data_IF_456213708370
#
_entry.id   IF_456213708370
#
_cell.length_a   1.000
_cell.length_b   1.000
_cell.length_c   1.000
_cell.angle_alpha   90.00
_cell.angle_beta   90.00
_cell.angle_gamma   90.00
#
_symmetry.space_group_name_H-M   'P 1'
#
loop_
_entity.id
_entity.type
_entity.pdbx_description
1 polymer ?
#
# COMPACT_ATOMS: atom_id res chain seq x y z
N UNK A 1 -10.30 -87.63 14.80
CA UNK A 1 -9.78 -87.41 13.88
C UNK A 1 -10.37 -86.53 13.61
N UNK A 2 -9.67 -85.36 12.76
CA UNK A 2 -8.25 -84.90 13.13
C UNK A 2 -8.22 -83.71 13.93
N UNK A 3 -6.66 -83.21 13.67
CA UNK A 3 -6.10 -82.27 14.29
C UNK A 3 -5.57 -80.97 13.70
N UNK A 4 -4.90 -79.94 13.72
CA UNK A 4 -3.86 -79.23 13.21
C UNK A 4 -5.15 -77.55 13.09
N UNK A 5 -5.02 -76.34 13.03
CA UNK A 5 -3.83 -75.22 13.82
C UNK A 5 -4.02 -74.44 13.93
N UNK A 6 -3.28 -73.48 14.91
CA UNK A 6 -3.19 -72.47 15.32
C UNK A 6 -3.15 -70.90 14.11
N UNK A 7 -3.89 -70.07 14.28
CA UNK A 7 -3.44 -68.78 14.27
C UNK A 7 -3.59 -67.83 14.47
N UNK A 8 -3.45 -67.06 15.30
CA UNK A 8 -3.74 -65.58 15.94
C UNK A 8 -3.50 -64.94 14.98
N UNK A 9 -5.16 -63.62 15.05
CA UNK A 9 -5.09 -62.24 14.10
C UNK A 9 -5.45 -61.68 15.04
N UNK A 10 -4.57 -60.96 15.43
CA UNK A 10 -4.24 -59.62 16.22
C UNK A 10 -5.05 -58.67 15.32
N UNK A 11 -6.78 -58.11 15.89
CA UNK A 11 -7.50 -57.49 15.00
C UNK A 11 -6.76 -55.63 15.64
N UNK A 12 -5.83 -55.28 15.25
CA UNK A 12 -5.39 -53.79 15.96
C UNK A 12 -6.92 -53.18 15.67
N UNK A 13 -7.40 -52.61 16.34
CA UNK A 13 -8.08 -51.16 16.49
C UNK A 13 -7.32 -50.21 15.89
N UNK A 14 -7.40 -50.15 15.02
CA UNK A 14 -6.90 -48.74 13.79
C UNK A 14 -7.79 -47.75 14.17
N UNK A 15 -7.65 -46.73 15.32
CA UNK A 15 -7.46 -45.21 15.56
C UNK A 15 -7.44 -44.85 14.27
N UNK A 16 -8.19 -44.50 13.37
CA UNK A 16 -8.38 -43.44 12.66
C UNK A 16 -8.05 -42.36 12.73
N UNK A 17 -7.10 -41.90 13.13
CA UNK A 17 -6.34 -40.15 13.46
C UNK A 17 -7.08 -39.62 11.95
N UNK A 18 -8.81 -39.61 11.97
CA UNK A 18 -8.95 -38.04 11.86
C UNK A 18 -7.37 -37.36 11.71
N UNK A 19 -6.90 -37.06 11.19
CA UNK A 19 -6.06 -36.04 10.79
C UNK A 19 -7.02 -35.03 10.27
N UNK A 20 -7.05 -34.14 11.48
CA UNK A 20 -7.35 -32.54 11.58
C UNK A 20 -6.35 -31.97 10.28
N UNK A 21 -7.11 -31.15 9.82
CA UNK A 21 -5.96 -30.76 8.60
C UNK A 21 -4.92 -29.54 9.72
N UNK A 22 -4.24 -30.27 9.32
CA UNK A 22 -3.24 -29.21 9.88
C UNK A 22 -3.40 -27.79 9.77
N UNK A 23 -4.07 -27.08 10.27
CA UNK A 23 -4.47 -25.64 10.15
C UNK A 23 -3.19 -25.02 10.10
N UNK A 24 -2.57 -24.96 9.12
CA UNK A 24 -1.65 -24.43 8.08
C UNK A 24 -1.97 -22.53 8.55
N UNK A 25 -1.13 -21.71 9.17
CA UNK A 25 -1.07 -20.16 9.52
C UNK A 25 -1.47 -19.63 7.94
N UNK A 26 -2.75 -19.25 7.91
CA UNK A 26 -3.06 -18.43 6.84
C UNK A 26 -3.18 -17.42 7.15
N UNK A 27 -2.25 -16.46 7.59
CA UNK A 27 -2.67 -15.26 7.80
C UNK A 27 -3.32 -14.38 6.27
N UNK A 28 -4.55 -14.03 6.38
CA UNK A 28 -4.61 -13.43 4.70
C UNK A 28 -5.51 -11.50 5.78
N UNK A 29 -4.80 -10.69 4.92
CA UNK A 29 -5.58 -9.08 5.29
C UNK A 29 -6.75 -8.98 3.95
N UNK A 30 -7.62 -8.12 4.20
CA UNK A 30 -8.61 -8.16 2.92
C UNK A 30 -8.90 -6.52 3.76
N UNK A 31 -8.33 -5.99 2.27
CA UNK A 31 -9.09 -4.11 2.45
C UNK A 31 -10.22 -3.95 1.82
N UNK A 32 -11.20 -3.82 2.64
CA UNK A 32 -12.37 -3.39 1.38
C UNK A 32 -12.63 -1.49 1.88
N UNK A 33 -13.17 -1.42 0.22
CA UNK A 33 -13.43 0.10 0.11
C UNK A 33 -14.47 0.35 -0.66
N UNK A 34 -15.35 1.34 0.00
CA UNK A 34 -16.38 1.45 -1.08
C UNK A 34 -16.48 3.03 -1.50
N UNK A 35 -16.36 2.24 -2.58
CA UNK A 35 -15.65 3.73 -3.90
C UNK A 35 -16.76 4.56 -4.35
N UNK A 36 -17.85 4.31 -4.33
CA UNK A 36 -18.92 4.88 -4.63
C UNK A 36 -20.06 4.89 -4.26
N UNK A 37 -21.01 5.82 -3.41
CA UNK A 37 -22.42 5.22 -2.88
C UNK A 37 -23.54 6.64 -3.57
N UNK A 38 -24.90 5.87 -3.51
CA UNK A 38 -25.96 6.68 -3.90
C UNK A 38 -26.95 6.12 -3.66
N UNK A 39 -27.81 6.83 -3.19
CA UNK A 39 -29.25 6.51 -2.95
C UNK A 39 -29.84 4.99 -3.28
N UNK A 40 -29.89 3.85 -2.31
CA UNK A 40 -30.01 2.90 -2.59
C UNK A 40 -28.91 2.03 -2.83
N UNK A 41 -27.90 2.37 -3.56
CA UNK A 41 -26.61 1.47 -3.72
C UNK A 41 -25.15 1.97 -3.24
N UNK A 42 -24.28 1.28 -3.76
CA UNK A 42 -22.62 1.59 -3.73
C UNK A 42 -22.14 0.91 -4.90
N UNK A 43 -20.55 1.16 -5.05
CA UNK A 43 -19.70 0.62 -5.47
C UNK A 43 -18.48 0.29 -4.59
N UNK A 44 -18.13 -0.79 -4.02
CA UNK A 44 -16.83 -1.52 -3.60
C UNK A 44 -15.46 -1.87 -4.41
N UNK A 45 -14.51 -1.69 -3.70
CA UNK A 45 -13.56 -2.65 -4.05
C UNK A 45 -12.58 -3.64 -3.11
N UNK A 46 -12.45 -4.71 -2.89
CA UNK A 46 -11.46 -5.72 -2.38
C UNK A 46 -10.42 -6.26 -2.64
N UNK A 47 -9.79 -5.98 -1.90
CA UNK A 47 -8.43 -6.69 -2.18
C UNK A 47 -7.83 -7.79 -1.04
N UNK A 48 -7.52 -9.06 -1.54
CA UNK A 48 -7.09 -9.97 -0.14
C UNK A 48 -5.84 -9.86 -0.86
N UNK A 49 -4.64 -9.96 0.34
CA UNK A 49 -3.35 -10.34 0.36
C UNK A 49 -3.03 -11.64 1.17
N UNK A 50 -2.51 -12.81 0.70
CA UNK A 50 -2.29 -13.29 0.92
C UNK A 50 -0.75 -13.27 2.33
N UNK A 51 -1.01 -13.80 3.12
CA UNK A 51 0.08 -13.99 4.22
C UNK A 51 0.77 -15.19 3.87
N UNK A 52 0.31 -16.37 3.83
CA UNK A 52 0.21 -16.98 3.98
C UNK A 52 0.93 -18.49 3.32
N UNK A 53 0.86 -19.60 2.79
CA UNK A 53 1.56 -19.97 1.69
C UNK A 53 0.31 -19.79 0.84
N UNK A 54 1.75 -19.98 -0.73
CA UNK A 54 1.13 -19.07 -2.01
C UNK A 54 -0.13 -20.37 -2.19
N UNK A 55 -1.44 -19.51 -2.82
CA UNK A 55 -2.49 -20.50 -3.42
C UNK A 55 -2.91 -20.15 -4.68
N UNK A 56 -3.18 -21.30 -5.36
CA UNK A 56 -3.13 -21.20 -6.68
C UNK A 56 -4.55 -21.01 -7.06
N UNK A 57 -5.82 -20.70 -6.04
CA UNK A 57 -6.78 -20.21 -6.07
C UNK A 57 -7.84 -19.89 -4.92
N UNK A 58 -8.33 -18.52 -4.75
CA UNK A 58 -8.88 -17.92 -3.52
C UNK A 58 -10.43 -17.72 -3.92
N UNK A 59 -11.34 -18.46 -3.05
CA UNK A 59 -12.52 -18.00 -2.47
C UNK A 59 -12.30 -17.27 -1.03
N UNK A 60 -13.01 -15.75 -1.40
CA UNK A 60 -12.89 -15.18 0.13
C UNK A 60 -14.60 -15.03 0.52
N UNK A 61 -14.34 -15.70 1.64
CA UNK A 61 -16.10 -15.27 2.18
C UNK A 61 -16.43 -14.44 3.35
N UNK A 62 -17.45 -13.36 3.60
CA UNK A 62 -17.72 -12.30 4.43
C UNK A 62 -19.63 -12.16 4.75
N UNK A 63 -19.12 -11.56 5.36
CA UNK A 63 -20.97 -11.00 5.11
C UNK A 63 -21.36 -9.56 5.45
N UNK A 64 -22.07 -9.27 5.15
CA UNK A 64 -23.14 -8.22 5.51
C UNK A 64 -23.95 -8.06 6.71
N UNK A 65 -23.80 -6.86 7.00
CA UNK A 65 -24.36 -7.17 8.50
C UNK A 65 -26.04 -6.15 8.63
N UNK A 66 -25.96 -5.37 6.92
CA UNK A 66 -27.08 -4.24 7.09
C UNK A 66 -28.43 -4.92 5.35
N UNK A 67 -28.48 -6.20 5.31
CA UNK A 67 -28.99 -6.61 4.26
C UNK A 67 -28.54 -6.08 2.46
N UNK A 68 -27.27 -5.82 2.54
CA UNK A 68 -26.61 -5.54 1.80
C UNK A 68 -26.52 -6.64 0.83
N UNK A 69 -26.67 -6.15 -0.94
CA UNK A 69 -26.92 -7.43 -1.78
C UNK A 69 -26.10 -6.98 -2.94
N UNK A 70 -25.17 -7.58 -3.36
CA UNK A 70 -24.38 -7.48 -4.51
C UNK A 70 -24.77 -7.75 -5.84
N UNK A 71 -25.05 -6.35 -7.14
CA UNK A 71 -26.14 -6.86 -7.83
C UNK A 71 -25.06 -7.11 -9.00
N UNK A 72 -23.85 -6.76 -9.56
CA UNK A 72 -22.50 -6.94 -10.06
C UNK A 72 -21.41 -6.75 -9.96
N UNK A 73 -20.34 -7.93 -10.44
CA UNK A 73 -19.35 -8.26 -9.37
C UNK A 73 -17.81 -8.76 -11.08
N UNK A 74 -17.29 -7.56 -10.56
CA UNK A 74 -16.07 -7.89 -11.48
C UNK A 74 -15.07 -8.54 -10.95
N UNK A 75 -13.76 -9.10 -11.97
CA UNK A 75 -12.59 -9.92 -11.48
C UNK A 75 -12.57 -11.14 -10.56
N UNK A 76 -14.11 -11.83 -10.51
CA UNK A 76 -14.43 -13.24 -10.10
C UNK A 76 -15.78 -13.26 -10.14
N UNK A 77 -16.24 -13.88 -9.73
CA UNK A 77 -17.32 -14.68 -9.71
C UNK A 77 -18.50 -15.10 -7.94
N UNK A 78 -19.59 -14.46 -8.09
CA UNK A 78 -20.40 -14.01 -6.47
C UNK A 78 -21.87 -15.10 -6.43
N UNK A 79 -21.03 -16.10 -5.38
CA UNK A 79 -22.39 -16.42 -4.89
C UNK A 79 -22.88 -15.84 -3.43
N UNK A 80 -24.48 -15.32 -3.33
CA UNK A 80 -24.78 -15.13 -2.29
C UNK A 80 -26.07 -15.43 -1.56
N UNK A 81 -26.17 -15.86 -0.46
CA UNK A 81 -27.51 -16.10 0.15
C UNK A 81 -27.41 -15.63 1.69
N UNK A 82 -28.88 -14.40 1.51
CA UNK A 82 -29.17 -13.91 2.86
C UNK A 82 -27.73 -12.75 3.25
N UNK A 83 -27.25 -12.80 4.25
CA UNK A 83 -26.26 -11.87 4.24
C UNK A 83 -24.62 -12.37 4.05
N UNK A 84 -24.51 -14.07 3.77
CA UNK A 84 -23.31 -14.42 3.19
C UNK A 84 -22.86 -14.12 1.87
N UNK A 85 -21.96 -14.03 1.87
CA UNK A 85 -21.23 -13.96 0.33
C UNK A 85 -20.13 -14.52 0.43
N UNK A 86 -19.79 -15.32 -0.47
CA UNK A 86 -18.70 -15.88 -1.34
C UNK A 86 -18.15 -15.39 -2.70
N UNK A 87 -16.83 -14.92 -2.76
CA UNK A 87 -16.43 -14.45 -4.23
C UNK A 87 -15.39 -15.76 -4.70
N UNK A 88 -14.75 -15.85 -6.02
CA UNK A 88 -14.11 -17.05 -6.09
C UNK A 88 -13.36 -16.03 -7.36
N UNK A 89 -12.23 -16.28 -7.18
CA UNK A 89 -11.61 -15.63 -8.47
C UNK A 89 -11.76 -15.87 -10.12
N UNK A 90 -11.40 -15.07 -11.08
CA UNK A 90 -11.64 -15.21 -12.41
C UNK A 90 -10.97 -16.16 -13.20
N UNK A 91 -10.47 -16.84 -12.34
CA UNK A 91 -9.25 -17.89 -13.14
C UNK A 91 -8.08 -17.26 -13.64
N UNK A 92 -7.97 -16.36 -14.34
CA UNK A 92 -6.43 -15.35 -14.66
C UNK A 92 -5.93 -14.94 -13.09
N UNK A 93 -6.99 -14.28 -12.16
CA UNK A 93 -6.13 -13.83 -11.10
C UNK A 93 -6.56 -14.94 -9.60
N UNK A 94 -6.78 -16.36 -10.15
CA UNK A 94 -6.12 -17.67 -9.07
C UNK A 94 -4.94 -17.47 -8.35
N UNK A 95 -3.83 -17.21 -8.74
CA UNK A 95 -2.59 -16.95 -8.34
C UNK A 95 -2.23 -16.01 -7.54
N UNK A 96 -2.26 -16.38 -6.00
CA UNK A 96 -1.88 -15.63 -5.24
C UNK A 96 -0.68 -15.76 -3.83
N UNK A 97 0.43 -15.86 -4.44
CA UNK A 97 1.80 -15.90 -4.14
C UNK A 97 2.12 -15.79 -1.87
N UNK A 98 2.68 -15.96 -1.46
CA UNK A 98 3.19 -14.74 0.15
C UNK A 98 3.38 -14.09 -0.63
N UNK A 99 2.61 -13.03 0.76
CA UNK A 99 2.53 -11.50 0.50
C UNK A 99 1.62 -10.91 -0.94
N UNK A 100 1.79 -11.76 -1.68
CA UNK A 100 1.01 -11.65 -3.49
C UNK A 100 -0.79 -11.40 -2.92
N UNK A 101 -1.00 -10.30 -3.48
CA UNK A 101 -2.90 -9.75 -3.67
C UNK A 101 -3.17 -10.19 -4.89
N UNK A 102 -4.35 -10.48 -4.89
CA UNK A 102 -5.84 -10.17 -5.48
C UNK A 102 -6.82 -9.48 -5.55
N UNK A 103 -7.66 -8.76 -6.20
CA UNK A 103 -8.31 -7.91 -5.88
C UNK A 103 -9.98 -8.41 -6.88
N UNK A 104 -10.60 -7.63 -6.24
CA UNK A 104 -12.38 -7.62 -6.95
C UNK A 104 -13.05 -6.65 -6.98
N UNK A 105 -14.10 -5.87 -7.34
CA UNK A 105 -15.17 -4.85 -7.16
C UNK A 105 -16.03 -5.24 -7.58
N UNK A 106 -17.33 -4.38 -7.03
CA UNK A 106 -18.27 -4.69 -7.20
C UNK A 106 -19.81 -3.46 -7.11
N UNK A 107 -20.33 -3.91 -7.54
CA UNK A 107 -21.56 -2.97 -7.29
C UNK A 107 -22.42 -3.68 -5.95
N UNK A 108 -23.20 -3.16 -5.07
CA UNK A 108 -23.91 -3.21 -4.52
C UNK A 108 -25.22 -2.70 -4.01
N UNK A 109 -26.68 -2.86 -3.75
CA UNK A 109 -27.69 -2.34 -3.30
C UNK A 109 -27.46 -2.45 -1.48
N UNK A 110 -28.43 -1.21 -1.09
CA UNK A 110 -28.59 -1.30 0.40
C UNK A 110 -30.18 -0.73 0.88
N UNK A 111 -30.73 -0.60 1.81
CA UNK A 111 -31.88 -0.11 1.67
C UNK A 111 -32.11 0.86 3.02
N UNK A 112 -31.11 0.64 4.13
CA UNK A 112 -31.29 1.64 5.57
C UNK A 112 -29.82 2.13 5.78
N UNK A 113 -29.05 1.22 5.48
CA UNK A 113 -27.26 1.51 5.71
C UNK A 113 -26.65 0.22 5.43
N UNK A 114 -25.26 1.08 4.92
CA UNK A 114 -24.15 0.14 4.05
C UNK A 114 -22.72 0.33 5.06
N UNK A 115 -22.62 -0.55 6.43
CA UNK A 115 -22.16 -0.85 6.95
C UNK A 115 -21.02 -1.88 6.51
N UNK A 116 -19.31 -1.77 6.49
CA UNK A 116 -18.55 -2.74 5.44
C UNK A 116 -18.43 -3.66 6.60
N UNK A 117 -18.33 -5.04 5.34
CA UNK A 117 -18.02 -6.10 6.21
C UNK A 117 -16.89 -6.22 7.52
N UNK A 118 -16.56 -6.75 8.27
CA UNK A 118 -15.95 -6.64 9.68
C UNK A 118 -15.31 -8.00 9.72
N UNK A 119 -15.51 -9.20 9.38
CA UNK A 119 -14.67 -10.27 8.96
C UNK A 119 -14.67 -11.25 7.57
N UNK A 120 -13.49 -11.76 7.21
CA UNK A 120 -13.11 -12.25 5.99
C UNK A 120 -12.42 -13.37 6.38
N UNK A 121 -12.46 -14.67 5.02
CA UNK A 121 -11.87 -15.47 5.36
C UNK A 121 -11.67 -16.07 4.00
N UNK A 122 -10.27 -16.10 3.66
CA UNK A 122 -9.49 -16.97 2.43
C UNK A 122 -9.52 -17.87 2.73
N UNK A 123 -10.43 -18.71 1.65
CA UNK A 123 -10.25 -20.14 1.43
C UNK A 123 -10.61 -21.11 2.90
N UNK A 124 -11.59 -20.32 3.67
CA UNK A 124 -12.28 -20.74 4.90
C UNK A 124 -11.28 -20.42 6.30
N UNK A 125 -10.20 -19.89 5.89
CA UNK A 125 -9.38 -19.68 7.38
C UNK A 125 -9.49 -18.28 7.48
N UNK A 126 -9.98 -17.81 8.49
CA UNK A 126 -10.29 -16.32 9.15
C UNK A 126 -8.72 -15.45 8.52
N UNK A 127 -9.33 -14.42 8.20
CA UNK A 127 -8.53 -12.96 7.45
C UNK A 127 -7.70 -12.38 8.68
N UNK A 128 -6.97 -13.00 9.62
CA UNK A 128 -6.54 -12.12 10.95
C UNK A 128 -5.66 -10.90 10.77
N UNK A 129 -4.73 -10.80 9.84
CA UNK A 129 -4.10 -9.95 9.36
C UNK A 129 -2.64 -9.79 9.86
N UNK A 130 -2.56 -11.23 10.43
CA UNK A 130 -0.83 -11.69 10.73
C UNK A 130 -0.71 -13.04 10.93
N UNK A 131 -0.17 -13.59 10.36
CA UNK A 131 0.28 -15.25 10.58
C UNK A 131 1.21 -15.43 11.83
N UNK A 132 0.07 -15.86 12.76
CA UNK A 132 0.75 -16.98 13.97
C UNK A 132 1.90 -17.77 13.51
N UNK A 133 3.23 -17.22 13.91
CA UNK A 133 4.25 -18.24 13.93
C UNK A 133 4.09 -19.26 14.79
N UNK A 134 4.35 -20.89 13.79
CA UNK A 134 4.48 -22.25 14.45
C UNK A 134 5.62 -22.42 15.15
N UNK A 135 5.29 -22.01 16.86
CA UNK A 135 7.17 -22.09 17.53
C UNK A 135 7.77 -23.36 17.35
N UNK A 136 9.04 -23.24 16.78
CA UNK A 136 10.10 -24.69 16.92
C UNK A 136 9.90 -24.97 18.32
N UNK A 137 10.02 -26.83 17.59
CA UNK A 137 9.77 -27.64 18.99
C UNK A 137 11.44 -28.16 19.71
N UNK A 138 12.06 -27.29 20.99
CA UNK A 138 12.72 -27.32 21.32
C UNK A 138 12.22 -27.75 23.03
N UNK A 139 12.80 -28.43 23.83
CA UNK A 139 11.80 -28.44 25.05
C UNK A 139 12.88 -27.66 26.33
N UNK A 140 11.95 -27.38 27.09
CA UNK A 140 12.46 -26.59 28.22
C UNK A 140 12.69 -27.12 29.35
N UNK A 141 14.01 -26.67 30.31
CA UNK A 141 14.35 -26.44 31.45
C UNK A 141 13.54 -25.46 32.27
N UNK A 142 13.45 -25.44 32.97
CA UNK A 142 12.51 -24.55 34.60
C UNK A 142 13.50 -24.63 35.25
N UNK A 143 13.89 -23.35 36.01
CA UNK A 143 12.38 -22.84 36.93
C UNK A 143 13.10 -20.88 37.26
N UNK A 144 12.39 -20.15 38.30
CA UNK A 144 11.00 -20.44 39.01
C UNK A 144 10.40 -19.19 38.87
N UNK A 145 9.47 -18.99 39.10
CA UNK A 145 8.22 -17.84 39.25
C UNK A 145 8.42 -17.12 40.10
N UNK A 146 7.97 -15.50 39.92
CA UNK A 146 8.10 -14.54 40.97
C UNK A 146 6.60 -13.79 40.15
N UNK A 147 5.86 -13.43 41.13
CA UNK A 147 4.82 -13.02 41.01
C UNK A 147 4.49 -11.32 40.84
N UNK A 148 3.65 -11.13 39.60
CA UNK A 148 3.70 -9.57 39.23
C UNK A 148 3.37 -8.38 40.08
N UNK A 149 3.76 -7.43 40.50
CA UNK A 149 2.85 -6.21 40.99
C UNK A 149 1.91 -5.21 40.16
N UNK A 150 0.75 -5.34 40.47
CA UNK A 150 -0.09 -4.28 40.07
C UNK A 150 0.80 -2.66 40.08
N UNK A 151 0.57 -1.78 38.60
CA UNK A 151 0.37 -0.72 38.31
C UNK A 151 -0.16 -0.43 37.31
N UNK A 152 -0.84 0.68 37.46
CA UNK A 152 -1.45 1.31 36.40
C UNK A 152 -0.73 2.20 34.89
N UNK A 153 -1.44 2.38 33.65
CA UNK A 153 -0.89 2.44 32.71
C UNK A 153 -0.34 3.90 32.65
N UNK A 154 1.09 3.84 32.81
CA UNK A 154 1.39 5.17 32.67
C UNK A 154 1.61 5.98 30.99
N UNK A 155 1.05 7.07 31.16
CA UNK A 155 1.39 7.62 29.92
C UNK A 155 2.71 7.99 29.30
N UNK A 156 2.97 7.50 28.13
CA UNK A 156 4.46 7.95 27.70
C UNK A 156 4.86 9.42 27.51
N UNK A 157 6.08 9.50 27.52
CA UNK A 157 6.60 10.75 28.38
C UNK A 157 6.27 11.99 27.39
N UNK A 158 5.81 12.97 27.57
CA UNK A 158 6.23 14.27 26.83
C UNK A 158 7.64 14.82 27.44
N UNK A 159 8.18 15.06 26.51
CA UNK A 159 9.86 16.02 26.07
C UNK A 159 9.94 16.77 25.32
N UNK A 160 9.94 18.22 25.34
CA UNK A 160 10.38 18.81 24.25
C UNK A 160 11.21 19.79 24.94
N UNK A 161 11.87 20.39 23.85
CA UNK A 161 12.70 20.07 22.62
C UNK A 161 14.11 20.22 22.16
N UNK A 162 14.51 19.32 21.41
CA UNK A 162 15.35 19.12 20.83
C UNK A 162 15.45 19.61 19.32
N UNK A 163 15.88 20.47 18.70
CA UNK A 163 15.77 21.58 17.58
C UNK A 163 14.86 20.41 16.68
N UNK A 164 13.47 21.17 16.46
CA UNK A 164 12.23 20.29 15.64
C UNK A 164 13.15 19.32 14.49
N UNK A 165 12.30 17.85 14.31
CA UNK A 165 12.95 16.86 13.29
C UNK A 165 11.96 17.72 11.63
N UNK A 166 12.66 17.85 11.03
CA UNK A 166 12.47 18.29 9.83
C UNK A 166 11.21 17.36 9.28
N UNK A 167 10.24 18.41 8.68
CA UNK A 167 9.17 17.71 8.10
C UNK A 167 8.94 17.57 6.28
N UNK A 168 8.84 16.44 6.54
CA UNK A 168 8.81 15.77 4.75
C UNK A 168 7.41 15.11 4.06
N UNK A 169 6.71 16.18 3.23
CA UNK A 169 6.22 15.71 2.34
C UNK A 169 5.81 14.96 1.17
N UNK A 170 5.33 13.88 0.92
CA UNK A 170 5.80 13.07 0.28
C UNK A 170 4.89 13.36 -0.79
N UNK A 171 4.32 14.39 -1.64
CA UNK A 171 3.49 14.49 -2.67
C UNK A 171 3.38 13.76 -4.34
N UNK A 172 2.39 13.26 -4.38
CA UNK A 172 2.05 12.84 -5.80
C UNK A 172 1.07 11.92 -6.05
N UNK A 173 1.14 11.08 -6.89
CA UNK A 173 -0.03 9.96 -7.07
C UNK A 173 0.11 8.65 -6.37
N UNK A 174 -0.65 7.99 -7.26
CA UNK A 174 -0.42 6.64 -6.22
C UNK A 174 0.84 5.69 -6.77
N UNK A 175 2.01 6.55 -7.28
CA UNK A 175 3.51 6.16 -7.31
C UNK A 175 3.81 6.62 -6.05
N UNK A 176 3.56 7.95 -5.24
CA UNK A 176 3.80 7.98 -3.65
C UNK A 176 2.72 7.44 -2.67
N UNK A 177 1.56 7.76 -2.93
CA UNK A 177 0.72 7.16 -2.26
C UNK A 177 0.44 5.67 -1.33
N UNK A 178 0.14 5.03 -2.85
CA UNK A 178 -0.33 3.42 -2.71
C UNK A 178 -0.60 2.91 -4.51
N UNK A 179 -0.21 1.75 -4.40
CA UNK A 179 1.00 0.76 -3.39
C UNK A 179 2.23 0.95 -3.52
N UNK A 180 2.99 1.17 -2.66
CA UNK A 180 4.61 0.94 -2.84
C UNK A 180 4.92 1.04 -1.38
N UNK A 181 6.10 0.24 -0.68
CA UNK A 181 7.42 0.53 0.02
C UNK A 181 8.41 1.76 0.15
N UNK A 182 8.30 2.18 -1.25
CA UNK A 182 9.46 3.25 -1.32
C UNK A 182 9.62 4.27 -0.44
N UNK A 183 8.62 4.80 0.23
CA UNK A 183 8.66 5.57 1.70
C UNK A 183 9.62 5.00 3.39
N UNK A 184 8.74 3.48 3.32
CA UNK A 184 9.44 2.96 4.32
C UNK A 184 10.97 2.96 4.18
N UNK A 185 11.31 2.22 2.75
CA UNK A 185 12.92 2.00 2.67
C UNK A 185 13.69 3.36 2.52
N UNK A 186 12.58 4.51 2.37
CA UNK A 186 13.60 6.13 2.09
C UNK A 186 14.22 6.12 3.65
N UNK A 187 12.83 5.71 4.49
CA UNK A 187 12.77 6.45 6.29
C UNK A 187 13.67 5.47 7.01
N UNK A 188 13.98 4.03 6.54
CA UNK A 188 14.81 3.04 7.50
C UNK A 188 16.38 4.16 7.30
N UNK A 189 16.48 4.76 5.84
CA UNK A 189 17.79 5.32 5.51
C UNK A 189 18.25 6.66 6.45
N UNK A 190 17.26 7.29 6.74
CA UNK A 190 17.04 8.67 7.55
C UNK A 190 17.08 8.54 9.43
N UNK A 191 18.09 9.57 9.89
CA UNK A 191 17.87 9.55 11.08
C UNK A 191 16.68 9.67 11.78
N UNK A 192 15.53 8.74 12.08
CA UNK A 192 14.25 8.49 12.47
C UNK A 192 13.93 9.96 13.91
N UNK A 193 15.17 10.52 14.39
CA UNK A 193 14.26 11.37 15.76
C UNK A 193 14.97 12.70 15.00
N UNK A 194 15.33 12.96 13.94
CA UNK A 194 15.60 14.22 12.42
C UNK A 194 14.52 14.39 11.84
N UNK A 195 13.44 13.55 11.56
CA UNK A 195 12.75 13.37 10.04
C UNK A 195 11.29 13.09 10.68
N UNK A 196 10.36 13.88 10.40
CA UNK A 196 8.84 13.88 10.52
C UNK A 196 8.04 14.30 8.98
N UNK A 197 7.73 12.59 8.72
CA UNK A 197 6.61 12.89 7.74
C UNK A 197 5.31 13.06 7.65
N UNK A 198 4.53 13.98 6.98
CA UNK A 198 3.70 14.64 6.83
C UNK A 198 2.99 14.36 5.95
N UNK A 199 1.37 14.66 6.11
CA UNK A 199 0.52 14.76 5.10
C UNK A 199 -0.78 13.83 5.74
N UNK A 200 -2.07 14.01 4.52
CA UNK A 200 -3.51 13.82 5.18
C UNK A 200 -3.59 12.21 5.50
N UNK A 201 -2.90 11.48 4.51
CA UNK A 201 -2.73 10.12 4.35
C UNK A 201 -1.73 9.43 5.06
N UNK A 202 -2.41 7.95 6.07
CA UNK A 202 -1.41 7.40 6.51
C UNK A 202 -0.40 6.59 5.90
N UNK A 203 0.83 5.88 6.06
CA UNK A 203 2.12 4.70 6.15
C UNK A 203 1.17 3.63 5.54
N UNK A 204 1.79 3.37 4.34
CA UNK A 204 1.48 1.63 4.12
C UNK A 204 2.20 0.91 4.75
N UNK A 205 1.32 -0.35 4.82
CA UNK A 205 1.83 -1.53 5.65
C UNK A 205 3.43 -2.15 4.72
N UNK A 206 4.57 -1.65 5.31
CA UNK A 206 5.83 -2.33 4.49
C UNK A 206 6.47 -3.45 5.45
N UNK A 207 6.09 -4.26 6.11
CA UNK A 207 6.44 -5.42 7.09
C UNK A 207 7.28 -5.01 8.12
N UNK A 208 7.43 -3.79 8.33
CA UNK A 208 7.90 -2.88 9.74
C UNK A 208 7.26 -1.77 10.00
N UNK A 209 7.37 -1.21 11.19
CA UNK A 209 6.91 0.23 11.79
C UNK A 209 7.95 1.11 11.06
N UNK A 210 7.73 2.34 10.36
CA UNK A 210 7.77 3.62 10.35
C UNK A 210 7.41 4.69 10.13
N UNK A 211 7.90 5.77 9.83
CA UNK A 211 6.87 7.38 9.97
C UNK A 211 6.41 7.58 8.59
N UNK A 212 5.00 7.56 7.99
CA UNK A 212 4.95 7.19 6.96
C UNK A 212 3.71 8.15 6.12
N UNK A 213 3.39 8.85 7.08
CA UNK A 213 2.99 10.19 6.41
C UNK A 213 2.87 10.65 5.60
N UNK A 214 1.70 11.22 4.28
CA UNK A 214 1.94 10.93 2.66
C UNK A 214 0.56 11.80 2.27
N UNK A 215 0.88 12.50 1.09
CA UNK A 215 0.00 13.57 0.06
C UNK A 215 0.32 12.60 -0.86
N UNK A 216 0.18 11.68 -1.06
CA UNK A 216 0.05 10.31 -2.47
C UNK A 216 -1.40 9.68 -2.69
N UNK A 217 -2.36 10.72 -3.79
CA UNK A 217 -3.07 10.25 -4.23
C UNK A 217 -3.57 9.03 -5.56
N UNK A 218 -4.03 8.01 -5.54
CA UNK A 218 -4.24 6.78 -6.56
C UNK A 218 -5.12 7.89 -7.38
N UNK A 219 -4.59 8.10 -9.03
CA UNK A 219 -4.84 8.31 -10.01
C UNK A 219 -5.22 10.22 -10.06
N UNK A 220 -4.59 10.63 -9.12
CA UNK A 220 -4.73 12.17 -9.13
C UNK A 220 -3.71 12.81 -10.44
N UNK A 221 -4.40 13.94 -10.84
CA UNK A 221 -3.33 14.51 -12.07
C UNK A 221 -2.96 15.73 -11.06
N UNK A 222 -1.78 16.16 -11.74
CA UNK A 222 -1.28 17.28 -11.23
C UNK A 222 -1.91 18.71 -11.25
N UNK A 223 -2.17 18.41 -12.93
CA UNK A 223 -3.22 19.24 -13.44
C UNK A 223 -4.34 19.75 -12.70
N UNK A 224 -5.13 18.79 -12.35
CA UNK A 224 -6.21 19.12 -11.41
C UNK A 224 -6.24 19.45 -9.96
N UNK A 225 -4.86 19.07 -9.48
CA UNK A 225 -4.71 19.07 -8.03
C UNK A 225 -4.37 20.83 -8.29
N UNK A 226 -3.46 21.27 -9.09
CA UNK A 226 -3.39 22.39 -9.37
C UNK A 226 -4.59 23.58 -9.92
N UNK A 227 -5.78 23.34 -10.76
CA UNK A 227 -6.77 24.02 -11.04
C UNK A 227 -7.57 23.78 -9.50
N UNK A 228 -8.26 23.16 -9.19
CA UNK A 228 -8.58 23.42 -8.14
C UNK A 228 -8.09 23.33 -6.73
N UNK A 229 -6.78 23.56 -7.02
CA UNK A 229 -6.35 24.54 -5.64
C UNK A 229 -6.38 23.82 -4.36
N UNK A 230 -5.95 22.72 -4.11
CA UNK A 230 -6.05 21.66 -3.42
C UNK A 230 -4.85 21.49 -2.04
N UNK A 231 -3.37 22.17 -2.79
CA UNK A 231 -2.49 21.74 -2.24
C UNK A 231 -2.58 22.57 -0.92
N UNK A 232 -2.67 24.30 -1.14
CA UNK A 232 -2.80 25.23 -0.23
C UNK A 232 -3.85 24.27 1.63
N UNK A 233 -4.41 23.84 1.19
CA UNK A 233 -4.64 23.12 2.81
C UNK A 233 -4.33 21.64 2.93
N UNK A 234 -3.37 20.99 2.35
CA UNK A 234 -2.38 20.49 2.97
C UNK A 234 -1.56 20.69 3.19
N UNK A 235 -1.07 21.65 3.30
CA UNK A 235 0.38 22.51 3.27
C UNK A 235 -0.19 23.50 4.51
N UNK A 236 -0.99 24.23 4.90
CA UNK A 236 -1.49 24.67 5.62
C UNK A 236 -1.69 23.60 7.44
N UNK A 237 -2.10 22.41 6.69
CA UNK A 237 -2.56 20.82 7.98
C UNK A 237 -1.03 20.55 8.31
N UNK A 238 -0.39 20.79 7.42
CA UNK A 238 1.07 19.53 7.74
C UNK A 238 2.54 20.61 7.99
N UNK A 239 2.37 21.53 7.61
CA UNK A 239 3.77 22.48 7.73
C UNK A 239 4.87 21.68 6.90
N UNK A 240 4.60 21.12 5.68
CA UNK A 240 6.28 20.75 5.42
C UNK A 240 7.11 21.79 5.26
N UNK A 241 8.79 21.02 5.44
CA UNK A 241 9.75 21.71 5.29
C UNK A 241 10.89 21.85 3.88
N UNK A 242 10.04 20.06 3.88
CA UNK A 242 10.70 19.48 2.35
C UNK A 242 9.69 18.75 1.69
N UNK A 243 9.02 18.96 0.53
CA UNK A 243 8.73 17.94 -0.45
C UNK A 243 9.29 17.13 -1.16
N UNK A 244 8.53 16.15 -1.15
CA UNK A 244 9.27 14.96 -1.85
C UNK A 244 8.15 15.39 -3.54
N UNK A 245 8.41 15.72 -4.77
CA UNK A 245 7.38 15.54 -5.61
C UNK A 245 7.63 14.40 -7.00
N UNK A 246 6.56 13.06 -6.91
CA UNK A 246 6.75 12.25 -7.63
C UNK A 246 5.02 12.29 -8.36
N UNK A 247 5.16 13.42 -9.54
CA UNK A 247 3.62 13.33 -9.73
C UNK A 247 3.51 13.78 -11.56
N UNK A 248 2.17 13.28 -11.58
CA UNK A 248 2.34 13.57 -13.41
C UNK A 248 2.30 12.33 -14.34
N UNK A 249 2.16 10.98 -13.53
CA UNK A 249 2.25 9.73 -14.42
C UNK A 249 0.90 9.44 -14.69
N UNK A 250 -0.16 9.78 -14.24
CA UNK A 250 -1.73 9.92 -14.58
C UNK A 250 -1.76 11.09 -16.03
N UNK A 251 -1.19 12.56 -15.48
CA UNK A 251 -1.51 13.74 -16.46
C UNK A 251 -0.87 13.20 -18.13
N UNK A 252 0.54 12.03 -17.73
CA UNK A 252 0.91 11.50 -19.17
C UNK A 252 0.06 10.50 -19.50
N UNK A 253 -0.37 9.55 -18.81
CA UNK A 253 -1.49 8.75 -18.95
C UNK A 253 -2.21 9.37 -19.49
N UNK A 254 -3.25 10.51 -19.37
CA UNK A 254 -4.20 11.40 -19.67
C UNK A 254 -4.35 12.16 -20.77
N UNK A 255 -2.82 11.82 -22.05
CA UNK A 255 -2.61 12.92 -22.86
C UNK A 255 -2.20 14.31 -22.71
N UNK A 256 -2.04 14.61 -21.33
CA UNK A 256 -1.65 16.14 -20.93
C UNK A 256 0.23 16.17 -21.12
N UNK A 257 -0.56 17.64 -22.30
CA UNK A 257 1.07 18.05 -22.41
C UNK A 257 2.25 18.44 -21.70
N UNK A 258 3.49 18.31 -21.58
CA UNK A 258 4.57 18.47 -20.54
C UNK A 258 4.66 20.14 -20.50
N UNK A 259 4.22 20.80 -21.32
CA UNK A 259 4.40 22.25 -21.16
C UNK A 259 3.06 22.07 -20.16
N UNK A 260 1.44 21.64 -20.31
CA UNK A 260 0.53 22.17 -18.92
C UNK A 260 0.86 21.46 -17.86
N UNK A 261 1.37 20.03 -17.41
CA UNK A 261 2.04 19.66 -16.65
C UNK A 261 3.15 20.36 -15.63
N UNK A 262 4.20 21.09 -16.58
CA UNK A 262 4.92 21.97 -15.98
C UNK A 262 4.36 23.38 -15.72
N UNK A 263 3.32 24.13 -16.18
CA UNK A 263 2.49 24.91 -15.33
C UNK A 263 1.90 24.69 -14.21
N UNK A 264 1.78 23.66 -14.03
CA UNK A 264 0.79 22.96 -13.24
C UNK A 264 1.83 22.79 -11.90
N UNK A 265 2.76 22.06 -12.05
CA UNK A 265 4.52 22.43 -11.21
C UNK A 265 4.43 24.11 -10.46
N UNK A 266 4.53 24.57 -11.64
CA UNK A 266 4.59 26.46 -11.06
C UNK A 266 3.64 26.59 -10.24
N UNK A 267 2.50 26.26 -10.37
CA UNK A 267 1.20 26.74 -9.32
C UNK A 267 1.52 26.12 -8.47
N UNK A 268 1.64 25.19 -8.03
CA UNK A 268 1.82 23.70 -6.84
C UNK A 268 3.37 24.65 -6.35
N UNK A 269 4.41 24.86 -7.09
CA UNK A 269 5.91 25.93 -6.24
C UNK A 269 5.57 26.83 -5.34
N UNK A 270 4.58 27.69 -6.23
CA UNK A 270 3.74 28.74 -5.74
C UNK A 270 3.20 28.86 -4.60
N UNK A 271 2.53 27.42 -4.35
CA UNK A 271 1.71 27.65 -3.32
C UNK A 271 2.64 27.05 -2.10
N UNK A 272 3.56 25.83 -2.53
CA UNK A 272 4.57 25.69 -1.85
C UNK A 272 5.06 26.83 -0.92
N UNK A 273 5.94 27.88 -1.60
CA UNK A 273 6.58 29.06 -1.43
C UNK A 273 5.75 30.04 -0.62
N UNK A 274 4.10 30.09 -0.63
CA UNK A 274 3.30 30.74 -0.26
C UNK A 274 3.52 30.08 0.73
N UNK A 275 3.14 28.57 1.56
CA UNK A 275 3.21 28.34 2.93
C UNK A 275 4.66 28.26 3.73
N UNK A 276 5.47 28.01 3.07
CA UNK A 276 7.14 28.22 3.47
C UNK A 276 8.01 28.76 2.33
N UNK A 277 8.68 29.92 2.91
CA UNK A 277 9.46 30.22 1.17
C UNK A 277 10.54 29.74 1.61
N UNK A 278 11.04 29.24 2.52
CA UNK A 278 12.28 28.35 2.24
C UNK A 278 12.28 26.73 2.30
N UNK A 279 11.02 26.33 1.60
CA UNK A 279 10.45 25.54 1.53
C UNK A 279 11.42 24.25 0.31
N UNK A 280 12.11 23.55 0.72
CA UNK A 280 13.15 22.72 -0.08
C UNK A 280 12.27 21.32 -0.79
N UNK A 281 12.37 21.62 -2.46
CA UNK A 281 11.77 21.01 -3.19
C UNK A 281 12.23 20.27 -3.96
N UNK A 282 12.13 18.97 -3.76
CA UNK A 282 12.61 17.37 -4.59
C UNK A 282 11.97 17.30 -5.97
N UNK A 283 12.20 17.33 -7.03
CA UNK A 283 11.35 17.02 -7.90
C UNK A 283 11.55 15.69 -9.00
N UNK A 284 11.15 14.19 -9.16
CA UNK A 284 11.13 13.66 -9.91
C UNK A 284 10.87 13.77 -10.85
N UNK A 285 12.66 13.57 -12.42
CA UNK A 285 12.14 12.48 -13.12
C UNK A 285 10.97 11.46 -12.75
N UNK A 286 10.05 11.41 -13.30
CA UNK A 286 9.69 10.59 -12.71
C UNK A 286 9.66 8.98 -13.16
N UNK A 287 9.64 7.85 -12.84
CA UNK A 287 9.58 6.28 -13.33
C UNK A 287 9.20 6.26 -14.88
N UNK A 288 9.81 5.22 -15.57
CA UNK A 288 9.27 5.04 -17.06
C UNK A 288 7.98 4.50 -16.72
N UNK A 289 7.01 4.65 -17.59
CA UNK A 289 6.09 3.59 -18.09
C UNK A 289 6.25 2.72 -19.45
N UNK A 290 5.50 1.46 -19.05
CA UNK A 290 5.66 0.72 -20.45
C UNK A 290 4.00 -0.38 -19.78
N UNK A 291 2.90 0.80 -19.80
CA UNK A 291 1.85 -0.66 -19.21
C UNK A 291 1.03 -0.43 -21.24
N UNK A 292 0.95 -1.80 -20.68
CA UNK A 292 0.09 -2.50 -21.90
C UNK A 292 -1.01 -1.85 -22.93
N UNK A 293 -1.70 -1.14 -22.05
CA UNK A 293 -3.00 -0.30 -23.01
C UNK A 293 -2.16 1.10 -23.04
N UNK A 294 -1.36 1.61 -22.94
CA UNK A 294 -1.06 2.87 -23.16
C UNK A 294 1.02 3.01 -24.28
N UNK A 295 0.69 2.78 -25.42
CA UNK A 295 1.87 2.53 -26.23
C UNK A 295 2.86 3.78 -26.28
N UNK A 296 1.97 4.70 -26.25
CA UNK A 296 3.13 6.25 -26.17
C UNK A 296 2.88 6.86 -24.91
N UNK A 297 3.16 6.36 -23.43
CA UNK A 297 2.92 6.64 -22.48
C UNK A 297 4.45 6.85 -22.06
N UNK A 298 5.20 5.56 -22.94
CA UNK A 298 6.64 5.70 -22.75
C UNK A 298 7.39 6.91 -23.16
N UNK A 299 7.15 7.26 -24.42
CA UNK A 299 7.66 8.42 -25.29
C UNK A 299 7.37 9.85 -23.99
N UNK A 300 5.77 9.52 -24.15
CA UNK A 300 5.62 11.01 -23.24
C UNK A 300 6.35 11.46 -22.25
N UNK A 301 6.44 10.21 -20.99
CA UNK A 301 7.46 10.50 -20.12
C UNK A 301 8.88 10.74 -20.56
N UNK A 302 9.34 10.28 -21.24
CA UNK A 302 10.28 10.94 -21.95
C UNK A 302 10.72 12.25 -22.36
N UNK A 303 9.54 12.69 -22.69
CA UNK A 303 9.04 14.40 -22.87
C UNK A 303 8.55 15.26 -21.88
N UNK A 304 8.40 14.75 -20.85
CA UNK A 304 8.09 15.16 -19.32
C UNK A 304 9.35 15.17 -18.75
N UNK A 305 10.28 14.19 -18.51
CA UNK A 305 11.39 13.99 -17.91
C UNK A 305 12.46 15.18 -18.75
N UNK A 306 12.48 14.92 -20.37
CA UNK A 306 13.41 15.61 -20.73
C UNK A 306 13.66 17.70 -20.44
N UNK A 307 11.89 18.06 -20.17
CA UNK A 307 11.60 19.10 -19.90
C UNK A 307 11.96 19.42 -18.73
N UNK A 308 11.98 18.81 -17.38
CA UNK A 308 11.74 19.27 -15.75
C UNK A 308 13.19 19.63 -15.40
N UNK A 309 14.18 19.14 -15.79
CA UNK A 309 15.75 19.93 -15.52
C UNK A 309 16.07 21.54 -16.13
N UNK A 310 15.12 21.92 -17.21
CA UNK A 310 15.41 23.32 -17.67
C UNK A 310 14.07 24.24 -16.68
N UNK A 311 13.16 23.26 -16.31
CA UNK A 311 12.45 24.37 -15.31
C UNK A 311 12.27 24.19 -14.21
N UNK A 312 12.98 23.45 -13.78
CA UNK A 312 13.51 23.29 -12.39
C UNK A 312 14.60 24.16 -12.67
N UNK A 313 15.44 24.26 -12.79
CA UNK A 313 16.61 25.32 -13.03
C UNK A 313 15.96 26.96 -13.05
N UNK A 314 14.90 27.25 -14.06
CA UNK A 314 14.00 28.17 -14.56
C UNK A 314 13.68 28.72 -13.13
N UNK A 315 13.41 28.15 -12.17
CA UNK A 315 12.07 28.63 -11.00
C UNK A 315 13.25 28.43 -9.61
N UNK A 316 14.38 27.21 -9.42
CA UNK A 316 14.86 27.58 -8.05
C UNK A 316 15.50 28.85 -7.59
N UNK A 317 15.73 28.73 -6.19
CA UNK A 317 16.18 30.01 -5.69
C UNK A 317 16.73 30.00 -4.68
N UNK A 318 17.93 30.37 -4.28
CA UNK A 318 18.90 30.29 -3.02
C UNK A 318 17.91 29.46 -2.01
N UNK A 319 16.95 30.89 -1.83
CA UNK A 319 16.24 30.18 -0.35
C UNK A 319 15.42 28.79 -0.82
N UNK A 320 14.66 29.01 -1.67
CA UNK A 320 13.95 27.58 -1.82
C UNK A 320 14.24 26.70 -3.05
N UNK A 321 15.27 26.04 -3.19
CA UNK A 321 15.90 25.44 -3.82
C UNK A 321 15.08 24.13 -4.71
N UNK A 322 14.50 23.65 -5.95
CA UNK A 322 14.33 22.91 -6.52
C UNK A 322 15.52 22.06 -7.19
N UNK A 323 15.66 20.99 -6.60
CA UNK A 323 16.42 19.58 -6.88
C UNK A 323 15.70 19.16 -7.77
N UNK A 324 16.04 18.37 -9.10
CA UNK A 324 15.51 17.20 -9.61
C UNK A 324 16.23 15.31 -9.32
N UNK A 325 15.05 14.85 -9.01
CA UNK A 325 15.80 13.54 -8.51
C UNK A 325 15.45 12.51 -9.84
N UNK A 326 16.68 12.18 -10.51
CA UNK A 326 16.25 11.14 -11.90
C UNK A 326 15.75 9.68 -11.04
N UNK A 327 14.70 10.03 -11.26
CA UNK A 327 13.69 8.20 -10.94
C UNK A 327 14.09 8.09 -11.96
N UNK A 328 14.61 8.31 -13.39
CA UNK A 328 14.51 7.36 -14.44
C UNK A 328 15.16 6.08 -15.02
N UNK A 329 16.25 6.71 -14.53
CA UNK A 329 17.72 6.09 -15.19
C UNK A 329 17.86 4.89 -14.58
N UNK A 330 18.24 3.88 -14.88
CA UNK A 330 18.41 2.27 -14.41
C UNK A 330 16.71 1.85 -13.85
N UNK A 331 15.96 2.54 -14.28
CA UNK A 331 14.58 1.69 -14.00
C UNK A 331 14.24 1.14 -14.78
N UNK A 332 13.37 0.16 -15.12
CA UNK A 332 13.43 -1.20 -15.85
C UNK A 332 11.81 -1.32 -15.80
N UNK A 333 10.82 -0.85 -16.60
CA UNK A 333 9.62 -1.56 -16.13
C UNK A 333 8.90 -3.08 -16.25
N UNK A 334 9.39 -3.49 -16.66
CA UNK A 334 9.55 -4.81 -16.93
C UNK A 334 10.15 -5.91 -15.76
N UNK A 335 10.66 -5.43 -15.10
CA UNK A 335 11.46 -5.97 -13.49
C UNK A 335 11.34 -5.28 -12.70
N UNK A 336 10.96 -3.85 -12.94
CA UNK A 336 10.80 -2.94 -11.56
C UNK A 336 9.16 -2.40 -11.27
N UNK A 337 8.38 -2.68 -11.84
CA UNK A 337 7.07 -2.07 -11.86
C UNK A 337 6.09 -4.21 -12.06
N UNK A 338 4.90 -4.34 -11.62
CA UNK A 338 4.14 -5.09 -11.93
C UNK A 338 3.08 -4.93 -12.60
N UNK A 339 2.62 -3.55 -13.17
CA UNK A 339 1.87 -3.43 -14.23
C UNK A 339 2.29 -2.76 -15.32
N UNK A 340 3.56 -2.52 -15.78
CA UNK A 340 3.94 -1.20 -16.08
C UNK A 340 3.89 0.01 -15.51
N UNK A 341 3.66 0.76 -14.20
CA UNK A 341 3.25 1.38 -13.90
C UNK A 341 3.90 1.66 -12.73
N UNK A 342 3.47 0.91 -11.53
CA UNK A 342 3.75 0.97 -9.98
C UNK A 342 4.72 -0.18 -10.19
N UNK A 343 5.36 0.85 -8.86
CA UNK A 343 6.70 -0.35 -8.48
C UNK A 343 6.32 -0.90 -8.02
N UNK A 344 7.18 -2.35 -8.21
CA UNK A 344 7.10 -3.74 -7.47
C UNK A 344 8.35 -3.64 -6.18
N UNK A 345 8.65 -4.50 -5.42
CA UNK A 345 10.07 -4.36 -4.68
C UNK A 345 11.02 -4.30 -5.09
N UNK A 346 11.65 -4.20 -6.16
CA UNK A 346 12.82 -3.78 -6.90
C UNK A 346 12.68 -2.63 -7.21
N UNK A 347 11.43 -2.12 -7.76
CA UNK A 347 11.22 -0.53 -8.01
C UNK A 347 10.96 0.65 -6.68
N UNK A 348 10.79 -0.18 -5.69
CA UNK A 348 10.64 1.07 -4.33
C UNK A 348 11.94 0.70 -3.61
N UNK A 349 12.86 -0.22 -4.14
CA UNK A 349 14.10 -0.41 -3.75
C UNK A 349 15.20 0.81 -4.65
N UNK A 350 14.73 0.68 -5.76
CA UNK A 350 15.49 2.02 -6.88
C UNK A 350 14.84 3.29 -6.25
N UNK A 351 13.88 3.36 -6.22
CA UNK A 351 13.06 5.00 -5.78
C UNK A 351 13.50 5.60 -4.27
N UNK A 352 13.38 4.64 -3.84
CA UNK A 352 14.15 4.88 -1.94
C UNK A 352 15.29 5.31 -2.25
N UNK A 353 16.25 4.77 -3.36
CA UNK A 353 18.02 4.88 -2.98
C UNK A 353 18.42 5.99 -3.86
N UNK A 354 17.26 6.31 -4.95
CA UNK A 354 17.38 7.85 -5.75
C UNK A 354 16.88 9.28 -4.88
N UNK A 355 16.04 9.12 -3.62
CA UNK A 355 15.14 9.56 -3.37
C UNK A 355 16.21 10.08 -2.12
N UNK A 356 17.41 9.10 -1.52
CA UNK A 356 17.69 9.26 -0.09
C UNK A 356 19.05 10.11 -0.18
N UNK A 357 20.21 10.21 -0.99
CA UNK A 357 20.93 11.65 -1.43
C UNK A 357 20.48 12.88 -1.29
N UNK A 358 19.49 13.26 -2.15
CA UNK A 358 19.01 14.32 -2.64
C UNK A 358 18.69 14.64 -1.28
N UNK A 359 17.70 13.90 -0.68
CA UNK A 359 16.78 14.66 0.69
C UNK A 359 17.66 14.78 2.13
N UNK A 360 18.96 13.71 1.88
CA UNK A 360 20.21 13.72 2.82
C UNK A 360 21.08 14.86 2.82
N UNK A 361 20.86 15.62 1.89
CA UNK A 361 21.77 16.64 1.21
C UNK A 361 20.96 17.70 1.87
N UNK A 362 19.60 17.99 2.17
CA UNK A 362 18.65 19.31 2.43
C UNK A 362 18.13 19.01 3.88
N UNK A 363 18.79 18.02 4.81
CA UNK A 363 18.80 17.56 6.22
C UNK A 363 19.45 18.40 6.68
N UNK A 364 19.79 19.00 8.26
CA UNK A 364 20.72 19.71 9.07
C UNK A 364 22.07 18.43 9.60
#
# INVERSE_FOLDING_TARGET
MAVLAAASAVLVAGAVAVAGRAEAAAGCQVKYAVSSSWQGGFGASVDITNLGDPVSGWALTFSFAAGQTITQLWNGSVSQSGSQVTVRNAGWNGSIGTNGTAGFGFNGSWTGSNPAPTAFALNGVACTGSTVPTPPTTPPTTPPTTTPPTTPPTTPPTTPPVGSAVKIMALGDSITGSPGCWRALLWQKLPADKVDFVGSLPGQGCGFPYDGENEGHGGALVTTVASQNQLPGWLSASKPDVVLMHFGTNDVWSTIAPSTILAAYTTLVGQMRASNPNMKILVAQIIPMNASNCADCAQRVVNLNAAIPGWAAGLSTTASPITVVDQWTGFVPATDTYDGVHPNDSGNTKIANRWYPALSAVLP
#
